data_IF_199831629679
#
_entry.id   IF_199831629679
#
_cell.length_a   1.000
_cell.length_b   1.000
_cell.length_c   1.000
_cell.angle_alpha   90.00
_cell.angle_beta   90.00
_cell.angle_gamma   90.00
#
_symmetry.space_group_name_H-M   'P 1'
#
loop_
_entity.id
_entity.type
_entity.pdbx_description
1 polymer ?
#
# COMPACT_ATOMS: atom_id res chain seq x y z
N UNK A 1 -11.76 -5.91 -32.72
CA UNK A 1 -11.53 -4.47 -31.62
C UNK A 1 -12.00 -5.27 -30.61
N UNK A 2 -11.08 -6.15 -29.38
CA UNK A 2 -10.87 -6.50 -28.49
C UNK A 2 -9.58 -6.33 -27.73
N UNK A 3 -8.59 -5.44 -27.91
CA UNK A 3 -7.13 -5.57 -27.19
C UNK A 3 -6.66 -4.27 -27.24
N UNK A 4 -7.47 -3.42 -26.97
CA UNK A 4 -6.72 -2.12 -26.74
C UNK A 4 -7.26 -1.45 -25.77
N UNK A 5 -8.15 -1.97 -24.67
CA UNK A 5 -8.35 -1.54 -23.68
C UNK A 5 -7.68 -2.40 -22.37
N UNK A 6 -6.82 -3.19 -22.71
CA UNK A 6 -6.21 -4.03 -21.81
C UNK A 6 -4.71 -3.78 -21.21
N UNK A 7 -4.43 -2.75 -22.27
CA UNK A 7 -2.63 -2.20 -22.10
C UNK A 7 -2.66 -0.98 -21.48
N UNK A 8 -3.72 -0.18 -21.69
CA UNK A 8 -3.28 0.95 -20.62
C UNK A 8 -3.57 1.01 -19.28
N UNK A 9 -4.61 -0.09 -18.59
CA UNK A 9 -4.67 -0.14 -17.38
C UNK A 9 -3.16 -1.76 -17.14
N UNK A 10 -1.98 -1.34 -17.83
CA UNK A 10 -1.13 -2.21 -16.72
C UNK A 10 -0.65 -0.91 -15.06
N UNK A 11 -1.67 -1.89 -14.43
CA UNK A 11 -0.84 -1.43 -12.72
C UNK A 11 0.07 -0.81 -12.62
N UNK A 12 -0.11 0.74 -12.22
CA UNK A 12 1.00 1.22 -12.03
C UNK A 12 2.04 0.57 -11.09
N UNK A 13 3.19 0.08 -11.31
CA UNK A 13 4.00 -0.41 -10.67
C UNK A 13 3.72 -0.54 -9.64
N UNK A 14 3.03 -0.52 -8.49
CA UNK A 14 3.32 -0.57 -7.05
C UNK A 14 4.87 -1.05 -6.43
N UNK A 15 5.22 -0.36 -5.57
CA UNK A 15 6.34 -0.54 -5.55
C UNK A 15 6.81 -0.40 -3.96
N UNK A 16 8.02 -1.78 -3.54
CA UNK A 16 7.37 -1.93 -1.60
C UNK A 16 8.95 -1.53 -1.35
N UNK A 17 9.05 -0.83 -0.35
CA UNK A 17 10.48 -0.04 0.22
C UNK A 17 10.78 -1.22 1.53
N UNK A 18 11.83 -1.98 1.41
CA UNK A 18 11.88 -2.96 2.42
C UNK A 18 12.74 -1.60 3.60
N UNK A 19 12.20 -1.55 4.69
CA UNK A 19 12.47 -0.81 6.01
C UNK A 19 14.04 -0.94 6.28
N UNK A 20 14.39 -2.61 6.25
CA UNK A 20 15.91 -3.11 7.21
C UNK A 20 16.89 -2.42 5.80
N UNK A 21 16.76 -2.33 4.74
CA UNK A 21 17.83 -2.14 3.81
C UNK A 21 17.59 -1.03 3.04
N UNK A 22 16.51 -0.47 2.97
CA UNK A 22 15.80 0.79 1.99
C UNK A 22 15.81 0.06 0.76
N UNK A 23 15.97 -1.33 0.50
CA UNK A 23 15.50 -1.24 -0.92
C UNK A 23 14.40 -1.64 -1.89
N UNK A 24 13.89 -0.67 -3.03
CA UNK A 24 12.83 -1.03 -3.59
C UNK A 24 12.61 -2.06 -4.52
N UNK A 25 11.60 -2.98 -4.20
CA UNK A 25 11.40 -4.28 -4.86
C UNK A 25 9.61 -4.63 -5.11
N UNK A 26 9.77 -4.78 -6.28
CA UNK A 26 8.27 -5.15 -6.70
C UNK A 26 7.41 -6.17 -5.45
N UNK A 27 6.25 -5.80 -5.31
CA UNK A 27 5.54 -6.29 -4.25
C UNK A 27 5.50 -7.61 -4.53
N UNK A 28 5.47 -8.35 -5.10
CA UNK A 28 5.25 -10.05 -5.41
C UNK A 28 6.80 -10.67 -5.16
N UNK A 29 8.17 -9.53 -4.89
CA UNK A 29 9.11 -10.30 -4.70
C UNK A 29 9.17 -10.00 -3.12
N UNK A 30 8.52 -9.74 -1.78
CA UNK A 30 8.42 -9.30 -0.69
C UNK A 30 7.79 -10.54 -0.06
N UNK A 31 8.75 -11.02 1.06
CA UNK A 31 7.99 -12.12 1.57
C UNK A 31 7.32 -11.96 2.80
N UNK A 32 6.32 -13.19 3.07
CA UNK A 32 6.15 -12.93 4.05
C UNK A 32 6.98 -12.32 5.66
N UNK A 33 6.33 -12.09 6.85
CA UNK A 33 7.12 -11.30 7.50
C UNK A 33 8.43 -10.27 7.35
N UNK A 34 8.46 -9.73 6.24
CA UNK A 34 9.43 -8.56 5.58
C UNK A 34 8.17 -7.55 5.98
N UNK A 35 9.44 -6.43 7.01
CA UNK A 35 8.80 -4.94 7.48
C UNK A 35 8.66 -4.05 5.99
N UNK A 36 7.66 -3.64 5.40
CA UNK A 36 7.80 -2.43 4.73
C UNK A 36 7.99 -0.78 5.76
N UNK A 37 8.38 -0.16 4.40
CA UNK A 37 8.15 1.58 4.81
C UNK A 37 7.79 2.06 3.61
N UNK A 38 6.57 2.85 3.95
CA UNK A 38 5.56 3.51 3.48
C UNK A 38 5.55 5.05 4.06
N UNK A 39 5.72 5.68 3.49
CA UNK A 39 6.11 7.03 3.74
C UNK A 39 4.16 7.93 3.25
N UNK A 40 4.20 9.28 3.93
CA UNK A 40 2.87 9.60 3.97
C UNK A 40 2.85 10.32 2.16
N UNK A 41 1.78 10.19 1.72
CA UNK A 41 1.28 10.55 0.26
C UNK A 41 1.95 8.87 -0.50
N UNK A 42 2.40 7.46 -0.30
CA UNK A 42 2.70 7.09 -0.83
C UNK A 42 1.25 5.80 -1.05
N UNK A 43 1.13 4.52 -1.46
CA UNK A 43 0.51 3.73 -1.70
C UNK A 43 0.49 2.50 -1.01
N UNK A 44 -0.33 2.22 -0.15
CA UNK A 44 0.21 0.74 0.55
C UNK A 44 0.19 -0.25 -0.51
N UNK A 45 1.69 -1.00 -0.53
CA UNK A 45 1.47 -2.15 -1.49
C UNK A 45 1.17 -3.02 -1.58
N UNK A 46 0.97 -4.02 -0.37
CA UNK A 46 0.59 -5.52 0.17
C UNK A 46 -0.38 -5.17 1.31
N UNK A 47 -1.25 -5.66 1.59
CA UNK A 47 -2.48 -6.05 3.33
C UNK A 47 -1.14 -6.55 3.89
N UNK A 48 -1.58 -6.09 5.02
CA UNK A 48 -0.72 -6.20 6.33
C UNK A 48 -1.00 -5.31 7.65
N UNK A 49 0.32 -5.39 8.12
CA UNK A 49 -0.69 -4.76 10.29
C UNK A 49 0.44 -4.26 10.70
N UNK A 50 0.38 -3.21 10.82
CA UNK A 50 0.77 -1.80 11.29
C UNK A 50 1.56 -2.34 12.29
N UNK A 51 3.27 -2.53 12.37
CA UNK A 51 4.03 -2.90 13.06
C UNK A 51 4.61 -1.39 14.03
N UNK A 52 4.83 -0.60 13.50
CA UNK A 52 5.39 0.53 14.30
C UNK A 52 4.50 2.38 13.36
N UNK A 53 4.83 2.83 14.03
CA UNK A 53 4.43 4.48 13.42
C UNK A 53 2.89 4.25 13.77
N UNK A 54 2.14 5.90 13.74
CA UNK A 54 0.71 6.18 13.29
C UNK A 54 0.17 7.50 12.23
N UNK A 55 -0.50 6.79 11.03
CA UNK A 55 -1.22 7.64 10.47
C UNK A 55 -2.42 7.07 9.73
N UNK A 56 -3.05 8.07 9.06
CA UNK A 56 -4.10 8.03 8.59
C UNK A 56 -3.62 7.71 7.40
N UNK A 57 -5.20 6.31 7.24
CA UNK A 57 -5.52 6.03 5.78
C UNK A 57 -6.67 6.24 5.20
N UNK A 58 -6.29 6.60 3.61
CA UNK A 58 -7.63 7.02 3.17
C UNK A 58 -7.86 5.23 2.16
N UNK A 59 -9.04 4.71 3.16
CA UNK A 59 -9.55 3.54 2.53
C UNK A 59 -10.93 3.94 1.43
N UNK A 60 -11.04 4.99 0.95
CA UNK A 60 -12.45 5.40 0.34
C UNK A 60 -11.82 4.49 -1.17
N UNK A 61 -11.24 4.15 -1.98
CA UNK A 61 -11.03 3.19 -2.75
C UNK A 61 -11.23 1.96 -2.91
N UNK A 62 -11.34 1.63 -1.68
CA UNK A 62 -11.65 0.18 -1.30
C UNK A 62 -12.85 -0.62 -0.49
N UNK A 63 -13.19 0.43 0.34
CA UNK A 63 -14.11 0.50 1.51
C UNK A 63 -15.60 1.22 1.31
N UNK A 64 -15.05 2.27 0.41
CA UNK A 64 -16.06 3.56 -0.07
C UNK A 64 -16.27 4.68 1.57
N UNK A 65 -15.61 4.42 2.95
CA UNK A 65 -15.85 5.47 3.43
C UNK A 65 -14.91 6.90 2.69
N UNK A 66 -15.97 7.66 3.55
CA UNK A 66 -15.41 9.27 2.91
C UNK A 66 -14.12 9.76 3.85
N UNK A 67 -13.65 9.20 4.67
CA UNK A 67 -13.12 9.89 6.15
C UNK A 67 -12.25 8.99 6.61
N UNK A 68 -10.61 9.72 6.02
CA UNK A 68 -9.66 8.84 6.49
C UNK A 68 -9.49 8.01 7.55
N UNK A 69 -9.25 6.74 7.35
CA UNK A 69 -9.24 6.04 8.73
C UNK A 69 -7.76 5.83 9.77
N UNK A 70 -7.74 6.73 10.83
CA UNK A 70 -6.63 6.20 12.26
C UNK A 70 -6.00 4.73 11.56
N UNK A 71 -5.10 4.62 11.82
CA UNK A 71 -4.49 3.49 11.55
C UNK A 71 -2.74 3.57 12.83
N UNK A 72 -2.87 2.66 13.70
CA UNK A 72 -1.82 2.39 14.83
C UNK A 72 -1.22 1.22 15.02
N UNK A 73 -0.12 0.65 15.57
CA UNK A 73 -0.14 -0.49 15.85
C UNK A 73 -0.71 -1.51 16.03
N UNK A 74 -0.88 -2.61 15.45
CA UNK A 74 -2.43 -3.74 15.40
C UNK A 74 -3.02 -3.53 13.96
N UNK A 75 -3.24 -2.15 13.67
CA UNK A 75 -4.38 -2.02 12.93
C UNK A 75 -3.91 -2.82 11.40
N UNK A 76 -4.98 -3.34 10.60
CA UNK A 76 -4.75 -3.67 9.69
C UNK A 76 -4.94 -2.98 8.42
N UNK A 77 -4.24 -2.89 7.31
CA UNK A 77 -3.94 -1.90 6.29
C UNK A 77 -4.06 -2.83 5.01
N UNK A 78 -4.34 -2.36 4.17
CA UNK A 78 -4.89 -2.65 3.00
C UNK A 78 -4.33 -2.20 1.64
N UNK A 79 -3.72 -3.24 0.64
CA UNK A 79 -3.18 -2.75 -0.39
C UNK A 79 -4.09 -1.92 -1.21
N UNK A 80 -3.44 -0.95 -1.87
CA UNK A 80 -4.47 0.07 -3.13
C UNK A 80 -4.80 1.00 -1.98
N UNK A 81 -4.86 1.07 -0.54
CA UNK A 81 -5.26 2.39 0.28
C UNK A 81 -3.60 3.19 0.52
N UNK A 82 -4.02 4.63 0.53
CA UNK A 82 -3.22 5.69 0.30
C UNK A 82 -3.04 5.98 1.97
N UNK A 83 -1.28 6.31 2.73
CA UNK A 83 -1.15 6.56 3.25
C UNK A 83 -0.67 8.15 3.22
N UNK A 84 -1.88 9.00 4.43
CA UNK A 84 -1.97 10.47 4.32
C UNK A 84 -0.67 10.94 5.06
N UNK A 85 -0.66 11.01 6.07
CA UNK A 85 0.39 11.44 7.07
C UNK A 85 2.04 10.45 7.95
#
# INVERSE_FOLDING_TARGET
ARDMMSSLMKEMPQKATIAESGAVVHPNEVKVNTVLVVKAGEVIPIDGVVVNGKSEVDEKSLTGESFPVEKTVGSFVWAGTMNLT
#
